data_IF_796973336085
#
_entry.id   IF_796973336085
#
_cell.length_a   1.000
_cell.length_b   1.000
_cell.length_c   1.000
_cell.angle_alpha   90.00
_cell.angle_beta   90.00
_cell.angle_gamma   90.00
#
_symmetry.space_group_name_H-M   'P 1'
#
loop_
_entity.id
_entity.type
_entity.pdbx_description
1 polymer ?
#
# COMPACT_ATOMS: atom_id res chain seq x y z
N UNK A 1 46.37 -23.22 -22.65
CA UNK A 1 45.86 -22.32 -22.64
C UNK A 1 45.37 -21.85 -21.38
N UNK A 2 45.74 -21.96 -20.33
CA UNK A 2 45.90 -21.38 -19.47
C UNK A 2 44.85 -20.58 -18.93
N UNK A 3 44.10 -21.11 -17.40
CA UNK A 3 42.86 -19.85 -16.39
C UNK A 3 43.89 -18.67 -16.62
N UNK A 4 43.46 -17.66 -16.71
CA UNK A 4 43.97 -15.99 -16.39
C UNK A 4 43.24 -15.80 -14.90
N UNK A 5 43.55 -14.70 -14.13
CA UNK A 5 43.65 -14.51 -13.03
C UNK A 5 41.82 -13.58 -13.31
N UNK A 6 41.89 -12.77 -14.70
CA UNK A 6 40.80 -12.15 -15.31
C UNK A 6 39.61 -13.46 -15.68
N UNK A 7 39.65 -14.04 -16.40
CA UNK A 7 38.95 -15.32 -16.87
C UNK A 7 37.79 -16.13 -15.03
N UNK A 8 38.82 -16.34 -14.30
CA UNK A 8 38.58 -17.01 -13.36
C UNK A 8 37.67 -15.57 -12.16
N UNK A 9 37.95 -14.43 -12.41
CA UNK A 9 37.44 -13.44 -11.35
C UNK A 9 35.90 -13.26 -12.50
N UNK A 10 35.76 -13.02 -13.69
CA UNK A 10 34.55 -13.08 -14.49
C UNK A 10 33.67 -14.16 -14.20
N UNK A 11 34.18 -15.54 -13.90
CA UNK A 11 33.11 -16.17 -13.22
C UNK A 11 32.71 -16.79 -12.41
N UNK A 12 33.62 -16.28 -11.77
CA UNK A 12 32.83 -15.57 -9.76
C UNK A 12 32.01 -14.34 -10.06
N UNK A 13 32.31 -13.53 -10.55
CA UNK A 13 31.34 -12.21 -10.58
C UNK A 13 29.62 -13.06 -11.19
N UNK A 14 30.21 -13.79 -12.64
CA UNK A 14 29.10 -13.95 -12.96
C UNK A 14 28.60 -15.66 -12.36
N UNK A 15 28.70 -15.90 -11.33
CA UNK A 15 28.10 -16.59 -10.61
C UNK A 15 27.53 -16.29 -9.43
N UNK A 16 27.88 -15.24 -8.88
CA UNK A 16 27.53 -14.66 -7.99
C UNK A 16 26.27 -13.38 -8.29
N UNK A 17 26.18 -12.96 -9.50
CA UNK A 17 25.01 -12.17 -10.32
C UNK A 17 24.05 -13.24 -11.10
N UNK A 18 24.35 -14.15 -11.69
CA UNK A 18 23.61 -15.37 -11.93
C UNK A 18 22.60 -15.81 -10.77
N UNK A 19 23.20 -16.29 -9.91
CA UNK A 19 22.50 -16.63 -8.13
C UNK A 19 21.49 -16.06 -7.91
N UNK A 20 21.74 -14.50 -7.55
CA UNK A 20 21.45 -12.96 -7.06
C UNK A 20 19.98 -13.40 -8.22
N UNK A 21 20.10 -12.96 -9.45
CA UNK A 21 19.05 -12.84 -10.60
C UNK A 21 18.26 -14.00 -9.57
N UNK A 22 18.31 -15.29 -10.14
CA UNK A 22 17.54 -16.11 -10.08
C UNK A 22 16.47 -16.29 -8.93
N UNK A 23 17.41 -15.91 -7.90
CA UNK A 23 16.57 -15.72 -6.42
C UNK A 23 15.70 -14.93 -6.70
N UNK A 24 15.66 -13.73 -6.98
CA UNK A 24 15.05 -12.58 -7.10
C UNK A 24 14.10 -13.06 -8.55
N UNK A 25 13.85 -13.29 -9.33
CA UNK A 25 13.30 -13.99 -10.24
C UNK A 25 12.15 -14.99 -9.72
N UNK A 26 13.37 -16.15 -8.89
CA UNK A 26 12.11 -17.36 -8.27
C UNK A 26 11.27 -16.45 -7.17
N UNK A 27 11.58 -16.05 -6.02
CA UNK A 27 10.40 -14.74 -4.96
C UNK A 27 9.28 -14.00 -6.09
N UNK A 28 9.76 -13.18 -6.92
CA UNK A 28 8.67 -12.12 -7.87
C UNK A 28 7.77 -13.45 -8.09
N UNK A 29 8.49 -14.30 -9.22
CA UNK A 29 7.84 -15.29 -9.95
C UNK A 29 6.29 -16.43 -8.62
N UNK A 30 7.15 -16.75 -7.92
CA UNK A 30 6.19 -17.85 -6.47
C UNK A 30 5.27 -16.62 -6.26
N UNK A 31 5.22 -15.50 -5.38
CA UNK A 31 4.40 -14.42 -5.17
C UNK A 31 3.34 -13.83 -6.23
N UNK A 32 3.92 -13.47 -7.38
CA UNK A 32 3.07 -12.81 -8.92
C UNK A 32 2.44 -14.59 -8.91
N UNK A 33 2.38 -15.68 -8.98
CA UNK A 33 1.96 -16.91 -9.11
C UNK A 33 0.94 -17.02 -7.65
N UNK A 34 1.06 -17.03 -6.67
CA UNK A 34 0.41 -17.12 -5.23
C UNK A 34 -0.71 -16.25 -5.34
N UNK A 35 -0.92 -14.44 -6.19
CA UNK A 35 -1.40 -13.67 -6.13
C UNK A 35 -2.69 -14.29 -7.28
N UNK A 36 -2.51 -14.11 -8.26
CA UNK A 36 -3.18 -14.49 -9.69
C UNK A 36 -4.21 -15.91 -8.96
N UNK A 37 -3.51 -17.00 -8.48
CA UNK A 37 -4.07 -18.02 -7.86
C UNK A 37 -5.20 -17.62 -6.95
N UNK A 38 -4.60 -16.70 -5.90
CA UNK A 38 -5.56 -16.39 -5.10
C UNK A 38 -7.30 -15.35 -4.84
N UNK A 39 -6.85 -14.82 -6.05
CA UNK A 39 -7.56 -13.63 -6.49
C UNK A 39 -7.68 -13.61 -7.59
N UNK A 40 -8.65 -14.21 -8.46
CA UNK A 40 -8.83 -14.73 -9.90
C UNK A 40 -9.11 -13.17 -10.92
N UNK A 41 -9.92 -12.05 -10.09
CA UNK A 41 -10.53 -11.12 -10.32
C UNK A 41 -9.03 -9.62 -9.91
N UNK A 42 -8.18 -10.28 -9.63
CA UNK A 42 -7.36 -9.19 -9.25
C UNK A 42 -6.94 -7.97 -9.92
N UNK A 43 -7.33 -7.17 -9.86
CA UNK A 43 -7.17 -5.43 -10.46
C UNK A 43 -5.94 -4.88 -10.47
N UNK A 44 -5.12 -4.20 -11.03
CA UNK A 44 -3.81 -3.44 -10.71
C UNK A 44 -4.55 -2.54 -10.06
N UNK A 45 -3.45 -1.53 -8.98
CA UNK A 45 -4.07 -0.49 -8.30
C UNK A 45 -3.89 0.54 -9.87
N UNK A 46 -4.75 1.73 -10.06
CA UNK A 46 -4.72 2.80 -11.00
C UNK A 46 -3.57 3.29 -10.39
N UNK A 47 -2.90 4.05 -11.44
CA UNK A 47 -1.72 4.79 -11.66
C UNK A 47 -2.35 6.09 -12.76
N UNK A 48 -2.28 7.17 -12.09
CA UNK A 48 -2.33 8.31 -12.74
C UNK A 48 -1.34 9.69 -12.21
N UNK A 49 -0.98 9.99 -13.67
CA UNK A 49 0.05 10.97 -13.29
C UNK A 49 0.13 11.94 -12.89
N UNK A 50 -1.41 12.65 -13.09
CA UNK A 50 -2.02 13.52 -12.25
C UNK A 50 -2.07 14.04 -11.00
N UNK A 51 -2.17 12.88 -10.48
CA UNK A 51 -2.31 12.69 -8.75
C UNK A 51 -3.79 13.04 -8.27
N UNK A 52 -4.74 12.87 -9.18
CA UNK A 52 -5.76 13.64 -8.79
C UNK A 52 -6.96 12.21 -8.43
N UNK A 53 -6.58 11.11 -8.80
CA UNK A 53 -7.11 9.19 -8.49
C UNK A 53 -6.16 9.01 -7.57
N UNK A 54 -6.96 8.11 -7.12
CA UNK A 54 -6.55 7.19 -5.82
C UNK A 54 -6.42 5.49 -6.67
N UNK A 55 -5.94 4.91 -5.67
CA UNK A 55 -5.73 3.66 -5.91
C UNK A 55 -6.69 2.88 -6.84
N UNK A 56 -7.96 3.38 -6.55
CA UNK A 56 -8.89 2.54 -7.52
C UNK A 56 -9.38 3.93 -8.33
N UNK A 57 -8.77 4.85 -8.69
CA UNK A 57 -9.29 5.14 -9.90
C UNK A 57 -10.22 6.40 -9.69
N UNK A 58 -10.81 6.45 -8.72
CA UNK A 58 -11.75 7.67 -7.72
C UNK A 58 -11.13 9.33 -7.45
N UNK A 59 -11.58 10.00 -8.08
CA UNK A 59 -11.60 11.46 -7.55
C UNK A 59 -11.74 11.31 -5.98
N UNK A 60 -10.86 12.46 -5.51
CA UNK A 60 -11.04 12.96 -3.84
C UNK A 60 -12.66 12.77 -3.63
N UNK A 61 -12.88 12.68 -2.17
CA UNK A 61 -14.44 12.38 -2.06
C UNK A 61 -14.66 13.97 -1.40
N UNK A 62 -15.75 14.86 -1.41
CA UNK A 62 -15.73 15.59 -0.30
C UNK A 62 -16.39 15.57 0.68
N UNK A 63 -15.11 15.69 1.93
CA UNK A 63 -15.19 14.96 3.17
C UNK A 63 -16.45 15.64 3.95
N UNK A 64 -16.85 17.04 3.53
CA UNK A 64 -17.95 17.32 4.54
C UNK A 64 -19.67 16.72 3.80
N UNK A 65 -19.87 15.74 2.92
CA UNK A 65 -20.41 15.30 2.53
C UNK A 65 -21.07 13.82 3.83
N UNK A 66 -19.51 13.60 3.97
CA UNK A 66 -19.50 12.53 4.70
C UNK A 66 -20.02 12.35 6.13
N UNK A 67 -20.99 11.64 6.72
CA UNK A 67 -21.59 11.46 8.16
C UNK A 67 -20.95 10.50 8.91
N UNK A 68 -20.42 10.40 10.28
CA UNK A 68 -19.96 9.66 11.00
C UNK A 68 -21.15 9.67 11.72
N UNK A 69 -21.35 8.65 12.54
CA UNK A 69 -22.01 8.24 14.03
C UNK A 69 -21.38 8.52 15.58
N UNK A 70 -21.82 9.29 15.96
CA UNK A 70 -20.78 9.17 17.17
C UNK A 70 -21.70 8.41 18.26
N UNK A 71 -20.90 6.94 18.52
CA UNK A 71 -20.99 6.54 19.41
C UNK A 71 -21.51 6.59 21.06
N UNK A 72 -21.29 8.06 21.30
CA UNK A 72 -21.25 8.68 22.94
C UNK A 72 -22.50 9.53 22.84
N UNK A 73 -23.14 10.26 21.75
CA UNK A 73 -24.21 11.22 21.96
C UNK A 73 -25.28 10.61 21.33
N UNK A 74 -24.89 9.30 20.15
CA UNK A 74 -25.85 8.95 18.84
C UNK A 74 -26.67 10.04 17.91
N UNK A 75 -24.91 10.94 17.68
CA UNK A 75 -25.84 12.24 16.52
C UNK A 75 -24.53 11.57 15.11
N UNK A 76 -25.66 11.80 14.77
CA UNK A 76 -24.80 11.61 13.02
C UNK A 76 -23.93 13.31 13.00
N UNK A 77 -22.54 13.11 12.74
CA UNK A 77 -21.53 14.74 12.95
C UNK A 77 -20.59 14.39 11.28
N UNK A 78 -20.61 15.58 10.49
CA UNK A 78 -20.08 15.69 9.59
C UNK A 78 -18.74 15.15 9.63
N UNK A 79 -17.91 14.54 9.01
CA UNK A 79 -16.91 13.99 9.08
C UNK A 79 -15.71 14.66 9.65
N UNK A 80 -15.82 15.96 8.60
CA UNK A 80 -14.64 17.35 8.92
C UNK A 80 -15.00 17.87 10.03
N UNK A 81 -15.82 17.65 10.99
CA UNK A 81 -16.30 18.55 12.33
C UNK A 81 -16.25 17.28 13.30
N UNK A 82 -15.79 16.11 12.84
CA UNK A 82 -15.82 14.85 13.99
C UNK A 82 -15.11 15.10 15.27
N UNK A 83 -13.72 15.35 14.99
CA UNK A 83 -12.99 15.88 15.72
C UNK A 83 -13.44 16.90 17.23
N UNK A 84 -13.63 18.03 16.32
CA UNK A 84 -14.07 19.41 17.10
C UNK A 84 -15.98 18.86 18.26
N UNK A 85 -16.09 18.19 17.56
CA UNK A 85 -17.44 17.30 18.13
C UNK A 85 -17.03 16.10 19.46
N UNK A 86 -15.85 15.70 19.15
CA UNK A 86 -15.76 15.22 20.19
C UNK A 86 -14.93 15.47 21.48
N UNK A 87 -14.45 16.48 21.55
CA UNK A 87 -13.85 17.58 22.56
C UNK A 87 -15.10 18.30 23.26
N UNK A 88 -16.35 18.40 22.73
CA UNK A 88 -17.32 19.02 23.25
C UNK A 88 -17.98 18.08 23.65
N UNK A 89 -18.02 16.91 22.68
CA UNK A 89 -19.20 15.68 23.32
C UNK A 89 -18.33 14.72 24.47
N UNK A 90 -17.11 14.59 24.69
CA UNK A 90 -16.57 13.80 25.76
C UNK A 90 -16.36 14.90 27.06
N UNK A 91 -16.23 15.98 26.63
CA UNK A 91 -16.00 16.55 28.01
C UNK A 91 -17.40 17.35 28.56
N UNK A 92 -18.22 17.02 28.47
CA UNK A 92 -19.61 17.02 28.85
C UNK A 92 -19.36 16.13 30.17
N UNK A 93 -18.50 15.07 30.62
CA UNK A 93 -18.61 14.78 32.19
C UNK A 93 -17.33 15.08 33.07
N UNK A 94 -16.26 16.02 32.10
CA UNK A 94 -15.39 16.03 32.83
C UNK A 94 -15.06 18.19 33.38
N UNK A 95 -16.73 18.49 33.34
CA UNK A 95 -16.80 19.17 34.48
C UNK A 95 -17.85 18.74 35.99
N UNK A 96 -16.35 18.54 36.69
CA UNK A 96 -16.47 18.41 38.35
C UNK A 96 -15.31 18.32 38.75
#
# INVERSE_FOLDING_TARGET
>A
MGETKESVSIGIYHNLITALIQDVVARETTKQQLLRSRYPSLKTYCYDPSQQLDINGLPKQQESSQYLLCENCNRDISANRFAAHLQRCLSRGSRR
#
